data_IF_157897087697
#
_entry.id   IF_157897087697
#
_cell.length_a   1.000
_cell.length_b   1.000
_cell.length_c   1.000
_cell.angle_alpha   90.00
_cell.angle_beta   90.00
_cell.angle_gamma   90.00
#
_symmetry.space_group_name_H-M   'P 1'
#
loop_
_entity.id
_entity.type
_entity.pdbx_description
1 polymer ?
#
# COMPACT_ATOMS: atom_id res chain seq x y z
N UNK A 1 -11.57 -19.71 -40.69
CA UNK A 1 -12.34 -18.49 -39.88
C UNK A 1 -12.26 -18.43 -38.46
N UNK A 2 -12.81 -19.50 -37.90
CA UNK A 2 -12.86 -20.09 -36.62
C UNK A 2 -11.32 -19.87 -35.79
N UNK A 3 -10.49 -20.11 -36.41
CA UNK A 3 -9.02 -20.31 -35.24
C UNK A 3 -9.03 -18.70 -35.40
N UNK A 4 -8.83 -18.14 -36.61
CA UNK A 4 -8.56 -16.88 -36.21
C UNK A 4 -9.15 -16.22 -35.69
N UNK A 5 -10.86 -15.99 -35.30
CA UNK A 5 -11.50 -15.28 -34.46
C UNK A 5 -10.61 -15.75 -33.16
N UNK A 6 -10.91 -16.96 -32.49
CA UNK A 6 -9.79 -17.34 -31.25
C UNK A 6 -8.77 -16.94 -30.99
N UNK A 7 -7.85 -16.66 -32.17
CA UNK A 7 -6.84 -16.03 -31.69
C UNK A 7 -6.53 -14.64 -31.54
N UNK A 8 -7.43 -14.17 -32.04
CA UNK A 8 -7.64 -12.51 -31.48
C UNK A 8 -8.60 -12.06 -30.46
N UNK A 9 -9.09 -13.19 -30.02
CA UNK A 9 -10.03 -12.91 -28.79
C UNK A 9 -8.82 -13.56 -27.80
N UNK A 10 -8.11 -14.36 -28.00
CA UNK A 10 -7.52 -14.59 -26.79
C UNK A 10 -5.86 -13.06 -26.65
N UNK A 11 -5.77 -12.57 -27.79
CA UNK A 11 -4.80 -12.01 -27.88
C UNK A 11 -5.19 -10.78 -27.33
N UNK A 12 -6.59 -10.21 -27.34
CA UNK A 12 -7.55 -8.67 -26.63
C UNK A 12 -7.74 -9.07 -25.27
N UNK A 13 -7.64 -10.70 -24.50
CA UNK A 13 -7.84 -10.74 -23.59
C UNK A 13 -6.42 -10.76 -22.73
N UNK A 14 -5.44 -11.15 -23.46
CA UNK A 14 -4.21 -11.09 -22.70
C UNK A 14 -3.44 -9.75 -22.59
N UNK A 15 -4.26 -8.68 -23.54
CA UNK A 15 -3.87 -7.32 -23.57
C UNK A 15 -4.44 -6.79 -21.89
N UNK A 16 -5.98 -7.23 -21.81
CA UNK A 16 -6.95 -6.50 -20.89
C UNK A 16 -6.37 -7.06 -19.63
N UNK A 17 -5.53 -8.02 -19.32
CA UNK A 17 -5.27 -8.72 -18.25
C UNK A 17 -3.66 -8.37 -18.09
N UNK A 18 -3.08 -7.66 -18.91
CA UNK A 18 -1.61 -7.31 -19.04
C UNK A 18 -2.03 -5.51 -18.33
N UNK A 19 -3.05 -5.06 -18.99
CA UNK A 19 -3.23 -4.02 -18.29
C UNK A 19 -3.85 -3.40 -16.79
N UNK A 20 -4.53 -4.34 -16.04
CA UNK A 20 -4.94 -4.71 -15.21
C UNK A 20 -3.61 -5.17 -13.96
N UNK A 21 -3.01 -5.48 -14.63
CA UNK A 21 -1.52 -6.25 -14.12
C UNK A 21 -0.75 -5.44 -14.08
N UNK A 22 -0.31 -4.27 -14.73
CA UNK A 22 0.49 -3.06 -15.10
C UNK A 22 -0.16 -2.14 -13.66
N UNK A 23 -1.15 -1.60 -14.06
CA UNK A 23 -1.89 -0.59 -13.58
C UNK A 23 -1.15 -0.72 -11.90
N UNK A 24 -2.22 -2.39 -11.57
CA UNK A 24 -2.00 -2.11 -9.91
C UNK A 24 -0.85 -2.65 -9.73
N UNK A 25 0.06 -3.16 -10.44
CA UNK A 25 1.68 -3.11 -10.12
C UNK A 25 2.19 -1.40 -9.90
N UNK A 26 2.18 -0.98 -11.07
CA UNK A 26 2.32 0.57 -10.76
C UNK A 26 2.16 1.29 -9.46
N UNK A 27 0.67 1.29 -9.36
CA UNK A 27 0.19 2.09 -8.00
C UNK A 27 0.30 1.64 -6.67
N UNK A 28 1.01 -0.17 -6.59
CA UNK A 28 1.24 -0.80 -5.48
C UNK A 28 2.73 -1.48 -5.49
N UNK A 29 3.62 -1.08 -6.45
CA UNK A 29 4.86 -1.16 -6.40
C UNK A 29 5.75 -0.31 -5.17
N UNK A 30 5.59 1.14 -5.43
CA UNK A 30 5.86 2.30 -5.03
C UNK A 30 5.96 1.93 -3.42
N UNK A 31 4.40 1.39 -2.84
CA UNK A 31 3.92 1.37 -1.63
C UNK A 31 4.25 0.04 -0.86
N UNK A 32 4.84 -0.79 -1.66
CA UNK A 32 4.79 -2.22 -1.44
C UNK A 32 7.01 -2.22 -0.88
N UNK A 33 7.50 -1.54 -1.27
CA UNK A 33 8.68 -1.40 -1.56
C UNK A 33 9.15 -0.42 -0.18
N UNK A 34 8.43 0.64 -0.29
CA UNK A 34 8.82 1.79 0.65
C UNK A 34 8.67 0.97 2.14
N UNK A 35 7.23 0.19 2.06
CA UNK A 35 7.07 -0.98 3.22
C UNK A 35 7.95 -2.16 4.02
N UNK A 36 8.56 -2.20 3.06
CA UNK A 36 9.66 -3.46 2.90
C UNK A 36 10.51 -2.86 3.82
N UNK A 37 11.36 -1.68 3.19
CA UNK A 37 12.24 -1.25 4.07
C UNK A 37 12.01 -0.87 5.26
N UNK A 38 10.96 -0.08 5.31
CA UNK A 38 10.69 0.34 6.64
C UNK A 38 10.71 -0.73 7.98
N UNK A 39 9.96 -1.84 7.54
CA UNK A 39 9.91 -3.10 8.14
C UNK A 39 11.03 -4.06 8.42
N UNK A 40 12.01 -3.70 6.96
CA UNK A 40 13.46 -4.19 7.51
C UNK A 40 13.95 -3.55 8.61
N UNK A 41 14.11 -2.10 8.42
CA UNK A 41 14.94 -1.53 9.29
C UNK A 41 14.26 -1.55 10.52
N UNK A 42 12.94 -1.50 11.15
CA UNK A 42 12.27 -1.76 12.23
C UNK A 42 12.62 -3.81 12.90
N UNK A 43 12.54 -4.47 11.96
CA UNK A 43 13.18 -5.88 12.48
C UNK A 43 14.59 -5.48 13.14
N UNK A 44 15.44 -5.04 12.14
CA UNK A 44 16.87 -4.82 13.04
C UNK A 44 16.60 -3.98 14.38
N UNK A 45 16.16 -2.83 13.66
CA UNK A 45 16.59 -1.75 15.06
C UNK A 45 15.58 -1.94 16.18
N UNK A 46 14.52 -2.50 15.76
CA UNK A 46 13.35 -2.31 17.44
C UNK A 46 13.23 -3.24 18.20
N UNK A 47 12.90 -3.80 19.29
CA UNK A 47 12.68 -4.24 20.57
C UNK A 47 11.32 -4.86 20.32
N UNK A 48 10.90 -5.62 21.05
CA UNK A 48 9.17 -6.32 21.24
C UNK A 48 8.37 -5.42 21.30
N UNK A 49 8.66 -4.25 21.68
CA UNK A 49 7.24 -3.08 21.95
C UNK A 49 7.69 -2.57 20.36
N UNK A 50 8.42 -1.93 19.80
CA UNK A 50 8.35 -1.33 18.53
C UNK A 50 8.07 -1.85 17.54
N UNK A 51 8.18 -3.56 17.57
CA UNK A 51 7.51 -4.39 16.57
C UNK A 51 5.88 -4.73 16.67
N UNK A 52 5.73 -4.28 17.78
CA UNK A 52 3.98 -4.74 18.01
C UNK A 52 3.27 -3.10 17.68
N UNK A 53 3.80 -1.84 17.78
CA UNK A 53 3.30 -0.44 17.40
C UNK A 53 3.38 -0.64 16.29
N UNK A 54 4.50 -0.98 15.26
CA UNK A 54 4.92 -0.73 13.96
C UNK A 54 3.51 -1.39 13.31
N UNK A 55 3.37 -3.00 13.79
CA UNK A 55 2.56 -3.95 13.59
C UNK A 55 1.03 -3.83 13.59
N UNK A 56 0.80 -2.96 14.97
CA UNK A 56 -1.10 -2.25 15.08
C UNK A 56 -0.44 -0.76 13.89
N UNK A 57 0.28 -0.07 13.63
CA UNK A 57 0.03 1.34 12.19
C UNK A 57 -0.18 0.43 11.06
N UNK A 58 0.65 -0.70 10.81
CA UNK A 58 0.58 -1.13 9.56
C UNK A 58 -0.94 -1.58 9.67
N UNK A 59 -2.29 -2.72 11.02
CA UNK A 59 -2.81 -2.72 10.64
C UNK A 59 -4.34 -1.96 10.56
N UNK A 60 -4.37 -0.60 11.21
CA UNK A 60 -4.40 0.34 11.45
C UNK A 60 -4.64 1.27 10.11
N UNK A 61 -3.49 1.13 9.38
CA UNK A 61 -3.57 1.66 7.67
C UNK A 61 -4.70 0.70 6.81
N UNK A 62 -4.18 -0.18 7.14
CA UNK A 62 -5.08 -1.09 6.05
C UNK A 62 -7.07 -0.14 6.19
N UNK A 63 -7.09 -0.53 7.44
CA UNK A 63 -8.35 -0.65 8.01
C UNK A 63 -8.95 0.89 7.85
N UNK A 64 -8.41 2.10 7.74
CA UNK A 64 -8.17 3.37 7.25
C UNK A 64 -8.07 3.10 5.71
N UNK A 65 -7.37 2.70 4.93
CA UNK A 65 -7.88 2.75 3.82
C UNK A 65 -8.87 2.13 3.15
N UNK A 66 -9.57 0.84 3.91
CA UNK A 66 -10.50 0.29 3.48
C UNK A 66 -11.97 1.16 3.59
N UNK A 67 -11.94 1.80 4.83
CA UNK A 67 -13.20 2.97 5.30
C UNK A 67 -13.15 3.88 4.18
N UNK A 68 -11.37 4.20 3.72
CA UNK A 68 -11.87 5.39 2.65
C UNK A 68 -12.03 5.16 1.33
N UNK A 69 -11.37 3.92 1.08
CA UNK A 69 -12.67 3.08 -0.62
C UNK A 69 -13.92 3.02 0.12
N UNK A 70 -14.45 2.44 0.64
CA UNK A 70 -16.25 3.12 0.75
C UNK A 70 -16.26 3.99 0.93
N UNK A 71 -15.91 5.19 1.75
CA UNK A 71 -16.59 6.48 1.83
C UNK A 71 -16.44 6.70 0.16
N UNK A 72 -15.55 6.34 -0.61
CA UNK A 72 -15.19 7.10 -2.07
C UNK A 72 -15.66 6.41 -2.62
N UNK A 73 -16.40 5.34 -2.80
CA UNK A 73 -17.35 4.67 -3.74
C UNK A 73 -18.58 5.06 -3.30
N UNK A 74 -18.52 5.12 -2.32
CA UNK A 74 -20.32 5.68 -1.40
C UNK A 74 -20.42 6.73 -1.89
N UNK A 75 -19.60 7.83 -1.45
CA UNK A 75 -19.68 9.47 -2.10
C UNK A 75 -19.26 9.46 -2.91
N UNK A 76 -19.68 9.49 -4.43
CA UNK A 76 -19.39 10.19 -5.69
C UNK A 76 -18.81 12.01 -5.53
N UNK A 77 -19.35 12.94 -4.39
CA UNK A 77 -19.11 13.54 -4.26
C UNK A 77 -17.71 14.12 -3.52
N UNK A 78 -16.72 13.61 -3.09
CA UNK A 78 -16.02 14.58 -2.30
C UNK A 78 -14.51 14.37 -3.60
N UNK A 79 -14.36 15.37 -4.50
CA UNK A 79 -13.46 15.71 -5.23
C UNK A 79 -12.34 14.85 -4.91
N UNK A 80 -11.97 13.55 -6.04
CA UNK A 80 -10.76 12.79 -4.99
C UNK A 80 -9.19 13.33 -5.24
N UNK A 81 -9.27 14.04 -5.91
CA UNK A 81 -7.80 15.52 -6.24
C UNK A 81 -7.60 15.90 -4.91
N UNK A 82 -8.68 16.46 -4.50
CA UNK A 82 -8.14 17.26 -3.21
C UNK A 82 -7.84 16.46 -1.98
N UNK A 83 -9.00 15.40 -1.88
CA UNK A 83 -8.34 14.59 -0.67
C UNK A 83 -6.90 13.39 -0.92
N UNK A 84 -6.61 12.79 -2.23
CA UNK A 84 -5.61 12.48 -2.70
C UNK A 84 -4.34 13.53 -2.30
N UNK A 85 -4.12 14.79 -2.37
CA UNK A 85 -3.36 15.53 -2.54
C UNK A 85 -2.94 15.64 -1.17
N UNK A 86 -3.71 16.27 -0.39
CA UNK A 86 -4.20 16.33 1.28
C UNK A 86 -3.11 15.29 1.82
N UNK A 87 -3.35 14.23 1.54
CA UNK A 87 -3.22 12.88 2.14
C UNK A 87 -1.40 12.67 1.78
N UNK A 88 -0.91 13.05 0.61
CA UNK A 88 -0.12 13.36 -0.28
C UNK A 88 1.45 14.15 0.98
N UNK A 89 0.41 15.18 0.90
CA UNK A 89 1.13 16.11 2.10
C UNK A 89 1.22 15.72 3.59
N UNK A 90 0.52 15.08 3.86
CA UNK A 90 0.29 14.55 5.08
C UNK A 90 1.41 13.94 5.73
N UNK A 91 1.63 12.57 4.64
CA UNK A 91 2.92 11.46 4.12
C UNK A 91 3.75 12.35 3.96
N UNK A 92 4.05 13.63 3.43
CA UNK A 92 5.00 13.88 3.15
C UNK A 92 5.57 14.60 4.54
N UNK A 93 5.01 15.45 5.41
CA UNK A 93 4.98 15.98 6.43
C UNK A 93 5.77 14.70 7.15
N UNK A 94 4.80 14.01 7.70
CA UNK A 94 5.20 12.85 8.76
C UNK A 94 6.70 11.97 8.13
N UNK A 95 6.68 12.55 7.07
CA UNK A 95 8.28 11.44 6.85
C UNK A 95 9.43 12.11 7.19
N UNK A 96 9.32 13.78 6.56
CA UNK A 96 10.01 14.71 7.27
C UNK A 96 9.98 14.26 8.90
N UNK A 97 9.33 14.50 9.31
CA UNK A 97 9.17 14.35 11.19
C UNK A 97 10.00 12.91 10.80
N UNK A 98 9.77 12.03 10.62
CA UNK A 98 10.47 10.20 10.77
C UNK A 98 11.95 10.70 10.60
N UNK A 99 12.17 11.16 9.55
CA UNK A 99 13.79 11.94 8.78
C UNK A 99 14.55 12.74 10.11
N UNK A 100 13.58 14.05 10.63
CA UNK A 100 14.14 14.59 12.17
C UNK A 100 14.46 13.36 13.27
N UNK A 101 13.80 12.68 13.45
CA UNK A 101 13.34 11.81 14.56
C UNK A 101 14.70 11.00 14.39
N UNK A 102 15.34 10.26 12.96
CA UNK A 102 16.35 9.53 12.96
C UNK A 102 17.33 9.95 13.06
N UNK A 103 17.46 11.29 12.97
CA UNK A 103 18.76 12.47 13.10
C UNK A 103 18.97 12.73 14.01
N UNK A 104 18.08 12.77 15.22
CA UNK A 104 18.00 12.92 16.55
C UNK A 104 18.50 11.98 17.24
N UNK A 105 17.54 11.04 17.03
CA UNK A 105 17.37 9.39 17.98
C UNK A 105 17.90 8.44 17.14
N UNK A 106 18.25 8.68 15.82
CA UNK A 106 18.61 6.97 15.23
C UNK A 106 20.21 6.60 15.73
N UNK A 107 21.31 7.74 16.21
CA UNK A 107 22.40 6.80 16.54
C UNK A 107 22.31 5.93 18.16
N UNK A 108 21.08 6.59 18.74
CA UNK A 108 20.60 5.93 20.06
C UNK A 108 19.77 4.87 19.17
N UNK A 109 19.01 4.71 18.80
CA UNK A 109 18.25 3.63 18.43
C UNK A 109 19.06 2.44 17.90
N UNK A 110 19.80 2.58 16.95
CA UNK A 110 20.70 1.94 16.14
C UNK A 110 21.69 1.23 16.96
N UNK A 111 22.44 2.10 17.48
CA UNK A 111 23.80 1.24 18.53
C UNK A 111 23.34 0.96 19.93
N UNK A 112 21.73 1.03 20.26
CA UNK A 112 21.80 0.75 21.73
C UNK A 112 22.62 1.48 22.80
N UNK A 113 23.43 2.12 22.72
CA UNK A 113 24.83 2.41 23.58
C UNK A 113 23.93 3.91 24.11
N UNK A 114 23.47 3.79 25.56
CA UNK A 114 23.12 4.72 26.40
C UNK A 114 22.39 4.54 27.75
N UNK A 115 21.96 5.70 28.03
CA UNK A 115 20.85 5.58 29.34
C UNK A 115 19.79 4.73 29.04
N UNK A 116 19.18 3.57 29.65
CA UNK A 116 18.22 2.50 29.32
C UNK A 116 16.67 3.47 29.14
N UNK A 117 16.50 4.49 30.08
CA UNK A 117 15.50 5.19 29.57
C UNK A 117 15.24 5.89 28.65
N UNK A 118 16.39 6.47 28.16
CA UNK A 118 16.58 6.69 26.41
C UNK A 118 16.38 6.44 25.11
N UNK A 119 17.01 5.47 25.54
CA UNK A 119 16.73 4.35 24.07
C UNK A 119 15.37 3.67 24.23
N UNK A 120 14.64 3.06 25.32
CA UNK A 120 13.02 3.20 25.42
C UNK A 120 12.51 4.17 25.01
N UNK A 121 12.38 5.31 25.35
CA UNK A 121 11.71 6.44 24.25
C UNK A 121 11.96 6.76 23.01
N UNK A 122 13.27 6.77 22.76
CA UNK A 122 13.71 6.81 21.33
C UNK A 122 13.18 5.41 20.26
N UNK A 123 13.00 4.58 20.94
CA UNK A 123 12.54 3.29 20.44
C UNK A 123 10.83 3.45 20.14
N UNK A 124 10.28 4.41 21.23
CA UNK A 124 9.19 4.43 21.31
C UNK A 124 8.38 5.37 20.25
N UNK A 125 9.23 6.76 20.32
CA UNK A 125 8.78 7.28 19.72
C UNK A 125 9.23 7.35 17.78
N UNK A 126 10.13 6.78 17.27
CA UNK A 126 10.74 6.22 16.41
C UNK A 126 9.32 5.09 15.52
N UNK A 127 9.19 4.02 16.62
CA UNK A 127 8.31 3.12 15.94
C UNK A 127 6.58 3.59 16.09
N UNK A 128 6.73 4.79 16.83
CA UNK A 128 5.56 5.82 16.31
C UNK A 128 5.00 6.70 15.33
N UNK A 129 6.01 6.77 15.25
CA UNK A 129 6.05 8.14 14.27
C UNK A 129 5.94 7.09 12.87
N UNK A 130 7.00 5.84 12.96
CA UNK A 130 6.81 4.51 11.76
C UNK A 130 5.60 4.49 11.63
N UNK A 131 4.51 4.12 12.37
CA UNK A 131 3.26 3.19 12.81
C UNK A 131 2.71 3.81 11.80
N UNK A 132 2.33 5.53 12.39
CA UNK A 132 1.60 6.48 11.66
C UNK A 132 2.21 6.71 10.24
N UNK A 133 3.25 6.92 9.57
CA UNK A 133 3.71 7.14 8.66
C UNK A 133 3.43 6.10 7.54
N UNK A 134 3.72 4.85 8.22
CA UNK A 134 3.09 3.39 7.46
C UNK A 134 1.09 3.86 7.13
N UNK A 135 0.40 4.13 7.94
CA UNK A 135 -0.80 4.23 8.17
C UNK A 135 -1.13 5.52 6.93
N UNK A 136 -0.24 6.27 6.94
CA UNK A 136 -0.47 7.29 6.01
C UNK A 136 -0.15 6.78 4.45
N UNK A 137 0.73 6.26 4.30
CA UNK A 137 1.26 5.83 3.33
C UNK A 137 0.50 4.82 2.71
N UNK A 138 -0.85 3.76 3.20
CA UNK A 138 -1.65 2.79 2.75
C UNK A 138 -2.69 4.18 2.78
N UNK A 139 -3.40 4.89 3.36
CA UNK A 139 -4.19 5.34 3.39
C UNK A 139 -4.22 6.44 1.63
N UNK A 140 -3.00 7.01 1.47
CA UNK A 140 -3.03 7.35 0.20
C UNK A 140 -3.12 6.51 -1.21
N UNK A 141 -2.16 5.44 -1.19
CA UNK A 141 -1.71 4.84 -2.38
C UNK A 141 -3.27 3.36 -2.23
N UNK A 142 -3.55 2.92 -1.08
CA UNK A 142 -4.75 1.53 -1.52
C UNK A 142 -5.55 2.27 -1.74
N UNK A 143 -6.62 3.57 -1.56
CA UNK A 143 -8.26 3.27 -2.36
C UNK A 143 -7.84 2.93 -3.79
N UNK A 144 -7.24 3.51 -3.80
CA UNK A 144 -6.90 3.61 -6.04
C UNK A 144 -7.22 1.95 -5.79
N UNK A 145 -6.15 0.75 -5.42
CA UNK A 145 -6.46 -0.46 -5.81
C UNK A 145 -8.23 -1.35 -4.84
N UNK A 146 -8.64 -0.73 -4.35
CA UNK A 146 -9.45 -1.19 -3.62
C UNK A 146 -11.00 -0.79 -4.18
N UNK A 147 -10.72 0.35 -5.27
CA UNK A 147 -11.72 0.84 -6.53
C UNK A 147 -11.76 -0.29 -7.55
N UNK A 148 -10.25 -0.67 -8.07
CA UNK A 148 -10.38 -1.28 -9.62
C UNK A 148 -11.59 -1.93 -9.70
N UNK A 149 -11.66 -2.95 -8.58
CA UNK A 149 -12.79 -4.44 -9.11
C UNK A 149 -14.22 -3.62 -9.19
N UNK A 150 -14.68 -2.17 -8.84
CA UNK A 150 -15.58 -1.49 -9.01
C UNK A 150 -15.75 -0.95 -10.28
N UNK A 151 -14.57 -0.83 -10.79
CA UNK A 151 -14.53 -0.02 -12.01
C UNK A 151 -14.15 -0.88 -13.13
N UNK A 152 -14.66 -2.39 -13.23
CA UNK A 152 -14.60 -3.34 -14.16
C UNK A 152 -15.50 -3.36 -14.81
N UNK A 153 -15.45 -2.55 -16.15
CA UNK A 153 -16.49 -1.97 -17.17
C UNK A 153 -16.91 -3.66 -17.92
N UNK A 154 -18.05 -4.37 -17.41
CA UNK A 154 -18.35 -5.59 -18.24
C UNK A 154 -18.75 -5.43 -19.29
N UNK A 155 -19.42 -3.87 -20.03
CA UNK A 155 -19.91 -3.72 -20.88
C UNK A 155 -21.29 -4.31 -21.09
N UNK A 156 -22.14 -4.66 -19.98
CA UNK A 156 -23.53 -5.28 -19.35
C UNK A 156 -23.34 -6.43 -19.58
N UNK A 157 -22.17 -7.57 -19.85
CA UNK A 157 -22.20 -8.68 -19.01
C UNK A 157 -21.68 -9.17 -17.38
N UNK A 158 -22.58 -10.05 -17.23
CA UNK A 158 -22.36 -10.30 -15.72
C UNK A 158 -20.89 -10.84 -15.15
N UNK A 159 -21.38 -10.76 -13.99
CA UNK A 159 -20.07 -10.88 -13.19
C UNK A 159 -19.16 -12.83 -13.00
N UNK A 160 -20.10 -13.56 -14.06
CA UNK A 160 -19.38 -14.29 -14.64
C UNK A 160 -19.02 -13.90 -15.72
N UNK A 161 -18.89 -13.20 -16.44
CA UNK A 161 -18.17 -13.00 -17.51
C UNK A 161 -16.95 -13.42 -17.65
N UNK A 162 -16.39 -13.86 -18.65
CA UNK A 162 -15.00 -14.46 -19.18
C UNK A 162 -13.78 -13.13 -18.42
N UNK A 163 -14.69 -12.01 -19.33
CA UNK A 163 -13.90 -10.81 -19.29
C UNK A 163 -14.01 -10.17 -17.99
N UNK A 164 -14.58 -10.31 -17.08
CA UNK A 164 -14.95 -10.34 -15.80
C UNK A 164 -13.70 -10.95 -14.75
N UNK A 165 -13.25 -12.58 -15.14
CA UNK A 165 -12.60 -13.39 -14.31
C UNK A 165 -11.25 -12.79 -14.48
N UNK A 166 -11.08 -12.61 -16.04
CA UNK A 166 -9.60 -12.04 -16.67
C UNK A 166 -9.25 -11.03 -15.84
N UNK A 167 -10.08 -9.61 -15.57
CA UNK A 167 -9.40 -8.74 -14.88
C UNK A 167 -9.00 -8.87 -13.49
N UNK A 168 -10.09 -10.21 -12.99
CA UNK A 168 -10.20 -10.21 -11.26
C UNK A 168 -8.86 -11.06 -11.44
N UNK A 169 -8.38 -11.65 -12.51
CA UNK A 169 -7.42 -12.56 -12.26
C UNK A 169 -5.61 -11.65 -12.65
N UNK A 170 -6.13 -10.25 -12.83
CA UNK A 170 -4.90 -9.61 -13.39
C UNK A 170 -4.68 -8.37 -11.87
N UNK A 171 -5.90 -7.98 -11.63
CA UNK A 171 -6.28 -7.10 -10.20
C UNK A 171 -4.81 -8.53 -9.00
N UNK A 172 -5.85 -9.69 -8.71
CA UNK A 172 -4.71 -10.25 -8.24
C UNK A 172 -3.62 -11.44 -7.94
N UNK A 173 -3.22 -10.97 -8.76
CA UNK A 173 -2.07 -11.44 -9.20
C UNK A 173 -1.31 -10.47 -9.50
N UNK A 174 -1.33 -8.90 -9.42
CA UNK A 174 -1.06 -7.88 -9.17
C UNK A 174 -0.57 -7.53 -7.57
N UNK A 175 -1.74 -8.05 -6.77
CA UNK A 175 -1.56 -7.97 -5.55
C UNK A 175 -0.78 -9.27 -4.56
N UNK A 176 -0.68 -10.45 -5.30
CA UNK A 176 0.58 -11.42 -5.05
C UNK A 176 2.00 -10.50 -5.39
N UNK A 177 2.33 -10.10 -6.55
CA UNK A 177 3.62 -9.64 -6.57
C UNK A 177 3.77 -8.55 -5.44
N UNK A 178 3.23 -7.10 -5.53
CA UNK A 178 3.50 -6.52 -4.50
C UNK A 178 3.71 -7.01 -2.96
N UNK A 179 2.57 -8.31 -2.61
CA UNK A 179 2.90 -8.60 -1.51
C UNK A 179 4.51 -9.34 -1.19
N UNK A 180 5.23 -10.13 -2.50
CA UNK A 180 6.13 -10.88 -2.39
C UNK A 180 6.99 -9.73 -2.43
N UNK A 181 6.98 -8.48 -3.47
CA UNK A 181 8.07 -7.82 -3.12
C UNK A 181 8.13 -6.88 -1.73
N UNK A 182 7.28 -6.88 -1.26
CA UNK A 182 7.16 -6.30 0.00
C UNK A 182 8.08 -7.28 1.37
N UNK A 183 7.63 -8.42 1.11
CA UNK A 183 7.91 -9.47 2.10
C UNK A 183 9.59 -10.02 1.46
N UNK A 184 9.92 -9.84 0.47
CA UNK A 184 11.32 -9.85 -0.14
C UNK A 184 12.56 -8.84 0.17
N UNK A 185 11.70 -7.65 0.29
CA UNK A 185 12.48 -6.19 0.50
C UNK A 185 12.92 -5.99 1.98
#
# INVERSE_FOLDING_TARGET
MLIWNIWKTSKNKGEIMLTYLINVTDDMLFVSLVLGVILAVMDTGSGKAGKIIVRSGLAAGFIIAAVRSYITNTRRLVGGWKVGTYGYGAALVLFLLLVIAFIIFGKKFLTKKGKPKWVKTAEVVISTVTALLIAACLYCGMPNVYVYPFKFDTGGNGVLSTDYLFRLGGYLAGIIVCLVSAVAA
#
